data_IF_537810947805
#
_entry.id   IF_537810947805
#
_cell.length_a   1.000
_cell.length_b   1.000
_cell.length_c   1.000
_cell.angle_alpha   90.00
_cell.angle_beta   90.00
_cell.angle_gamma   90.00
#
_symmetry.space_group_name_H-M   'P 1'
#
loop_
_entity.id
_entity.type
_entity.pdbx_description
1 polymer ?
#
# COMPACT_ATOMS: atom_id res chain seq x y z
N UNK A 1 -1.53 3.59 21.61
CA UNK A 1 -2.21 4.91 21.73
C UNK A 1 -1.53 5.48 20.11
N UNK A 2 -2.37 5.70 19.52
CA UNK A 2 -2.72 6.69 18.13
C UNK A 2 -2.28 5.57 17.02
N UNK A 3 -2.66 4.18 16.49
CA UNK A 3 -2.59 4.20 14.95
C UNK A 3 -3.20 5.05 14.38
N UNK A 4 -2.39 5.97 14.03
CA UNK A 4 -3.15 6.97 12.62
C UNK A 4 -2.87 5.92 11.93
N UNK A 5 -3.92 6.08 10.73
CA UNK A 5 -4.26 5.54 9.96
C UNK A 5 -4.84 6.64 8.63
N UNK A 6 -4.18 6.56 7.71
CA UNK A 6 -4.37 7.56 6.53
C UNK A 6 -4.60 6.75 5.36
N UNK A 7 -5.64 7.37 4.35
CA UNK A 7 -6.37 6.63 3.68
C UNK A 7 -5.96 7.23 2.16
N UNK A 8 -5.37 6.68 1.25
CA UNK A 8 -5.05 7.77 -0.09
C UNK A 8 -5.78 6.84 -1.19
N UNK A 9 -7.23 7.78 -2.09
CA UNK A 9 -7.28 7.21 -2.99
C UNK A 9 -6.52 7.87 -4.03
N UNK A 10 -6.09 6.63 -4.26
CA UNK A 10 -5.10 7.16 -6.08
C UNK A 10 -5.21 6.18 -7.03
N UNK A 11 -5.12 6.70 -8.63
CA UNK A 11 -5.25 5.90 -9.64
C UNK A 11 -4.64 4.56 -9.68
N UNK A 12 -4.63 3.89 -10.36
CA UNK A 12 -3.96 2.39 -10.72
C UNK A 12 -2.81 3.21 -11.34
N UNK A 13 -2.28 3.93 -11.81
CA UNK A 13 -1.32 4.12 -12.08
C UNK A 13 -0.01 4.66 -11.49
N UNK A 14 -1.27 5.31 -10.60
CA UNK A 14 -0.01 5.73 -9.14
C UNK A 14 -0.09 5.14 -8.02
N UNK A 15 -0.43 4.04 -7.91
CA UNK A 15 -0.58 2.84 -6.88
C UNK A 15 0.85 2.99 -6.28
N UNK A 16 1.92 2.57 -7.08
CA UNK A 16 2.94 2.06 -7.30
C UNK A 16 4.15 3.35 -6.68
N UNK A 17 4.03 4.65 -7.42
CA UNK A 17 4.54 5.98 -7.58
C UNK A 17 4.16 5.97 -5.41
N UNK A 18 2.90 6.35 -4.85
CA UNK A 18 2.55 6.28 -3.94
C UNK A 18 2.71 5.37 -2.69
N UNK A 19 2.92 3.68 -2.87
CA UNK A 19 3.57 2.76 -2.10
C UNK A 19 5.09 3.12 -2.36
N UNK A 20 5.65 3.31 -3.06
CA UNK A 20 7.30 3.93 -3.15
C UNK A 20 7.42 5.26 -2.10
N UNK A 21 6.67 6.38 -2.17
CA UNK A 21 6.82 6.91 -1.07
C UNK A 21 6.40 6.93 0.31
N UNK A 22 5.11 6.07 0.48
CA UNK A 22 5.21 5.84 1.68
C UNK A 22 6.41 4.52 2.32
N UNK A 23 6.68 4.10 1.41
CA UNK A 23 8.30 2.96 2.21
C UNK A 23 9.52 3.94 2.11
N UNK A 24 9.49 5.34 1.25
CA UNK A 24 10.92 6.32 1.80
C UNK A 24 10.29 7.22 3.02
N UNK A 25 9.24 7.46 3.35
CA UNK A 25 8.77 8.08 4.50
C UNK A 25 9.13 7.12 5.55
N UNK A 26 9.00 5.96 5.71
CA UNK A 26 9.92 5.11 6.75
C UNK A 26 9.08 4.84 8.11
N UNK A 27 7.96 5.61 8.20
CA UNK A 27 6.84 5.88 8.99
C UNK A 27 5.69 4.48 8.77
N UNK A 28 5.39 3.81 8.35
CA UNK A 28 4.41 2.90 7.93
C UNK A 28 5.38 1.76 8.46
N UNK A 29 3.87 0.96 9.09
CA UNK A 29 4.10 -0.25 9.73
C UNK A 29 3.30 -1.34 8.87
N UNK A 30 2.20 -0.86 8.28
CA UNK A 30 1.33 -2.17 7.59
C UNK A 30 0.41 -1.03 6.31
N UNK A 31 0.60 -1.89 5.25
CA UNK A 31 -0.15 -1.45 3.69
C UNK A 31 -1.23 -2.10 3.41
N UNK A 32 -2.46 -1.77 3.34
CA UNK A 32 -3.68 -2.47 3.35
C UNK A 32 -3.97 -1.60 1.74
N UNK A 33 -4.27 -2.68 0.57
CA UNK A 33 -4.49 -1.69 -0.59
C UNK A 33 -6.01 -2.45 -1.12
N UNK A 34 -6.86 -1.91 -0.99
CA UNK A 34 -8.49 -1.50 -1.65
C UNK A 34 -9.36 -1.34 -2.64
N UNK A 35 -9.87 -2.55 -3.33
CA UNK A 35 -10.32 -1.99 -4.32
C UNK A 35 -11.61 -0.84 -4.55
N UNK A 36 -11.91 -0.45 -5.74
CA UNK A 36 -13.18 0.11 -5.95
C UNK A 36 -14.50 0.24 -5.47
N UNK A 37 -14.95 -1.12 -4.92
CA UNK A 37 -15.43 -1.87 -3.96
C UNK A 37 -15.33 -1.87 -2.57
N UNK A 38 -14.20 -1.10 -1.88
CA UNK A 38 -13.91 -1.37 -0.69
C UNK A 38 -12.88 -2.68 0.63
N UNK A 39 -13.59 -3.79 -0.90
CA UNK A 39 -12.77 -4.66 -0.63
C UNK A 39 -11.15 -4.83 -0.09
N UNK A 40 -10.89 -4.68 0.65
CA UNK A 40 -9.44 -5.11 0.73
C UNK A 40 -9.04 -6.09 0.09
N UNK A 41 -8.61 -6.32 -0.92
CA UNK A 41 -7.24 -7.36 -1.97
C UNK A 41 -5.86 -7.95 -1.22
N UNK A 42 -5.33 -6.69 -0.38
CA UNK A 42 -3.89 -6.99 0.06
C UNK A 42 -3.82 -6.57 1.26
N UNK A 43 -3.08 -7.10 2.06
CA UNK A 43 -2.15 -6.47 3.32
C UNK A 43 -0.85 -7.31 3.73
N UNK A 44 0.07 -6.12 3.61
CA UNK A 44 1.50 -6.10 3.71
C UNK A 44 1.60 -5.83 5.18
N UNK A 45 2.94 -6.64 6.11
CA UNK A 45 3.41 -5.45 6.72
C UNK A 45 4.65 -4.88 6.23
N UNK A 46 4.87 -3.75 7.04
CA UNK A 46 6.02 -2.71 7.01
C UNK A 46 7.32 -2.90 7.62
N UNK A 47 7.54 -4.02 8.35
CA UNK A 47 8.23 -3.84 9.77
C UNK A 47 9.61 -3.82 8.83
N UNK A 48 10.99 -3.68 9.34
CA UNK A 48 11.86 -3.36 9.13
C UNK A 48 12.73 -4.56 8.65
N UNK A 49 12.25 -5.58 8.87
CA UNK A 49 12.68 -7.26 8.84
C UNK A 49 11.95 -7.51 7.64
N UNK A 50 10.71 -7.43 7.04
CA UNK A 50 9.71 -7.58 6.15
C UNK A 50 9.99 -6.58 5.10
N UNK A 51 10.22 -5.61 5.01
CA UNK A 51 10.28 -4.61 4.30
C UNK A 51 11.42 -5.17 2.87
N UNK A 52 12.42 -5.82 3.27
CA UNK A 52 13.60 -6.56 2.47
C UNK A 52 12.83 -7.58 1.61
N UNK A 53 12.01 -8.49 2.02
CA UNK A 53 11.18 -9.44 2.03
C UNK A 53 10.02 -9.27 0.99
N UNK A 54 9.37 -8.08 1.13
CA UNK A 54 8.30 -8.18 0.86
C UNK A 54 8.13 -6.75 -0.04
N UNK A 55 9.12 -6.22 -0.24
CA UNK A 55 9.03 -5.11 -1.46
C UNK A 55 8.70 -5.46 -3.25
N UNK A 56 9.30 -6.73 -3.08
CA UNK A 56 8.72 -7.46 -4.51
C UNK A 56 7.47 -7.82 -4.83
N UNK A 57 7.19 -8.43 -3.77
CA UNK A 57 5.68 -8.80 -3.94
C UNK A 57 4.50 -7.69 -3.90
N UNK A 58 4.64 -6.62 -2.77
CA UNK A 58 4.47 -5.58 -2.79
C UNK A 58 3.85 -4.50 -3.95
N UNK A 59 4.98 -4.51 -4.63
CA UNK A 59 5.03 -3.93 -5.76
C UNK A 59 4.53 -4.62 -6.81
N UNK A 60 4.96 -6.23 -6.72
CA UNK A 60 4.19 -6.71 -7.86
C UNK A 60 2.46 -6.73 -8.13
N UNK A 61 2.18 -7.28 -6.55
CA UNK A 61 0.30 -7.04 -6.62
C UNK A 61 0.01 -5.09 -7.07
N UNK A 62 0.83 -4.49 -6.81
CA UNK A 62 0.61 -3.09 -6.59
C UNK A 62 0.21 -2.82 -8.45
N UNK A 63 1.61 -3.41 -8.89
CA UNK A 63 1.49 -3.44 -10.63
C UNK A 63 0.24 -3.97 -11.22
N UNK A 64 -0.16 -5.26 -10.51
CA UNK A 64 -1.31 -5.87 -11.35
C UNK A 64 -2.28 -5.25 -10.50
N UNK A 65 -2.24 -5.10 -9.87
CA UNK A 65 -3.82 -4.00 -9.68
C UNK A 65 -3.73 -2.70 -10.07
N UNK A 66 -2.49 -1.93 -10.77
CA UNK A 66 -2.62 -0.79 -11.62
C UNK A 66 -3.12 -1.50 -13.03
N UNK A 67 -3.04 -2.52 -13.49
CA UNK A 67 -3.11 -2.81 -14.38
C UNK A 67 -4.71 -2.84 -14.88
N UNK A 68 -4.65 -3.30 -13.48
CA UNK A 68 -6.17 -4.47 -13.60
C UNK A 68 -7.73 -3.07 -13.24
N UNK A 69 -7.21 -2.16 -12.50
CA UNK A 69 -8.19 -1.58 -11.80
C UNK A 69 -7.61 -0.27 -12.26
N UNK A 70 -8.67 0.56 -12.25
CA UNK A 70 -8.40 2.18 -12.79
C UNK A 70 -8.23 3.09 -11.48
N UNK A 71 -9.24 2.68 -10.11
CA UNK A 71 -9.33 3.27 -9.16
C UNK A 71 -8.85 2.20 -7.61
N UNK A 72 -7.69 2.77 -6.78
CA UNK A 72 -7.29 1.97 -5.69
C UNK A 72 -7.67 2.83 -4.35
N UNK A 73 -7.61 2.10 -3.24
CA UNK A 73 -7.69 2.71 -2.07
C UNK A 73 -6.30 2.17 -1.59
N UNK A 74 -5.44 3.16 -0.92
CA UNK A 74 -4.04 2.63 0.06
C UNK A 74 -4.63 3.04 1.19
N UNK A 75 -4.42 2.20 2.38
CA UNK A 75 -4.77 2.29 3.52
C UNK A 75 -3.09 1.63 4.44
N UNK A 76 -2.84 3.19 5.07
CA UNK A 76 -1.34 3.30 5.07
C UNK A 76 -1.63 3.33 7.30
N UNK A 77 -1.14 2.07 7.95
CA UNK A 77 -1.02 2.68 9.63
C UNK A 77 -0.08 2.98 9.77
N UNK A 78 0.23 4.17 10.35
CA UNK A 78 1.56 4.72 10.77
C UNK A 78 1.59 4.50 12.58
N UNK A 79 2.52 5.14 12.72
CA UNK A 79 3.11 4.62 14.41
C UNK A 79 3.08 6.24 14.66
#
# INVERSE_FOLDING_TARGET
MTNKKEEFKVSGEEIVEKIKEIIKEGNARKIIIKNENGKSVVEFPLTVGAIGALIAPILAAAGAIAALLTKCTIIVEKR
#
